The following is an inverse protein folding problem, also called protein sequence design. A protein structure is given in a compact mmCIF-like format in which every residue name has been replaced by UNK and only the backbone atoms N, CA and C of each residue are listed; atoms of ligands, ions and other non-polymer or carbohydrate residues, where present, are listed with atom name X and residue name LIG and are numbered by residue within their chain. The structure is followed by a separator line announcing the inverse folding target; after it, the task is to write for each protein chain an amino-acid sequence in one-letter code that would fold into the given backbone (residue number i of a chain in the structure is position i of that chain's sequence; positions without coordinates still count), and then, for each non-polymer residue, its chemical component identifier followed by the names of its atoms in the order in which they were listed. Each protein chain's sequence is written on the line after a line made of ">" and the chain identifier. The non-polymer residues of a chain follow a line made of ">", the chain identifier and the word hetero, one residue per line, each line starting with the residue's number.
data_IF_329910504095
#
_entry.id   IF_329910504095
#
_cell.length_a   1.000
_cell.length_b   1.000
_cell.length_c   1.000
_cell.angle_alpha   90.00
_cell.angle_beta   90.00
_cell.angle_gamma   90.00
#
_symmetry.space_group_name_H-M   'P 1'
#
loop_
_entity.id
_entity.type
_entity.pdbx_description
1 polymer ?
#
# COMPACT_ATOMS: atom_id res chain seq x y z
N UNK A 1 9.22 -7.78 -1.51
CA UNK A 1 8.26 -6.57 -0.25
C UNK A 1 8.62 -6.86 1.42
N UNK A 2 8.94 -7.13 1.86
CA UNK A 2 9.67 -7.48 3.09
C UNK A 2 10.78 -6.72 3.89
N UNK A 3 11.97 -7.18 2.72
CA UNK A 3 13.41 -7.05 2.87
C UNK A 3 13.51 -5.56 2.53
N UNK A 4 12.82 -5.27 1.55
CA UNK A 4 12.77 -4.03 0.74
C UNK A 4 11.87 -2.83 1.55
N UNK A 5 12.03 -3.18 3.10
CA UNK A 5 11.14 -2.28 4.07
C UNK A 5 9.41 -1.59 3.48
N UNK A 6 9.10 -2.47 2.78
CA UNK A 6 7.45 -1.90 2.58
C UNK A 6 6.64 -2.81 3.16
N UNK A 7 7.27 -3.60 4.51
CA UNK A 7 5.88 -4.33 5.45
C UNK A 7 6.39 -3.86 6.99
N UNK A 8 5.47 -4.03 7.40
CA UNK A 8 6.36 -3.46 8.77
C UNK A 8 5.69 -4.18 9.86
N UNK A 9 5.63 -4.59 10.63
CA UNK A 9 5.30 -5.36 11.50
C UNK A 9 4.85 -5.28 13.00
N UNK A 10 3.73 -4.72 14.09
CA UNK A 10 3.87 -3.92 14.88
C UNK A 10 4.26 -2.71 15.17
N UNK A 11 4.47 -1.90 13.87
CA UNK A 11 5.20 -0.75 13.48
C UNK A 11 6.74 -0.50 13.03
N UNK A 12 7.04 -1.75 13.45
CA UNK A 12 8.44 -2.08 12.96
C UNK A 12 8.97 -2.45 11.74
N UNK A 13 9.60 -2.77 10.84
CA UNK A 13 10.41 -3.46 10.35
C UNK A 13 10.86 -4.99 10.27
N UNK A 14 10.37 -5.57 9.36
CA UNK A 14 10.24 -7.40 9.67
C UNK A 14 11.60 -8.03 9.26
N UNK A 15 11.71 -9.51 9.44
CA UNK A 15 12.69 -10.02 8.29
C UNK A 15 11.41 -11.74 7.75
N UNK A 16 11.71 -11.49 6.87
CA UNK A 16 10.66 -12.99 5.65
C UNK A 16 10.64 -14.00 6.97
N UNK A 17 11.59 -14.39 7.95
CA UNK A 17 11.72 -15.35 8.79
C UNK A 17 11.04 -15.52 10.16
N UNK A 18 10.28 -13.95 9.93
CA UNK A 18 9.16 -13.52 11.44
C UNK A 18 8.01 -14.99 11.43
N UNK A 19 8.07 -15.49 12.66
CA UNK A 19 6.94 -15.83 13.09
C UNK A 19 5.41 -15.20 13.34
N UNK A 20 4.31 -15.40 12.42
CA UNK A 20 2.98 -14.38 12.55
C UNK A 20 2.30 -15.18 14.02
N UNK A 21 1.70 -14.10 14.59
CA UNK A 21 0.81 -14.37 15.26
C UNK A 21 -0.21 -13.00 15.37
N UNK A 22 -1.60 -13.72 15.61
CA UNK A 22 -2.49 -13.49 15.50
C UNK A 22 -2.70 -11.86 15.99
N UNK A 23 -3.29 -10.89 16.03
CA UNK A 23 -3.91 -9.89 16.08
C UNK A 23 -2.36 -9.35 16.02
N UNK A 24 -1.49 -9.51 15.58
CA UNK A 24 -0.85 -8.39 15.11
C UNK A 24 -0.93 -7.58 14.04
N UNK A 25 -0.17 -6.72 14.30
CA UNK A 25 -0.99 -5.39 13.25
C UNK A 25 0.37 -5.20 11.81
N UNK A 26 -0.19 -5.94 11.05
CA UNK A 26 1.09 -5.35 9.67
C UNK A 26 0.47 -4.63 8.74
N UNK A 27 1.33 -3.18 8.48
CA UNK A 27 1.05 -2.21 7.63
C UNK A 27 1.88 -2.35 6.65
N UNK A 28 1.50 -2.54 5.01
CA UNK A 28 2.08 -3.09 4.13
C UNK A 28 1.66 -1.87 2.59
N UNK A 29 2.80 -1.65 2.01
CA UNK A 29 2.43 -0.96 0.61
C UNK A 29 2.14 -1.21 -0.53
N UNK A 30 1.01 -1.53 -1.36
CA UNK A 30 0.75 -2.38 -2.69
C UNK A 30 0.69 -1.21 -3.74
N UNK A 31 1.77 -0.49 -4.59
CA UNK A 31 1.91 0.42 -4.92
C UNK A 31 1.98 1.46 -4.85
N UNK A 32 0.45 2.08 -5.21
CA UNK A 32 0.54 3.49 -4.33
C UNK A 32 -0.20 4.00 -3.06
N UNK A 33 -1.18 2.41 -2.71
CA UNK A 33 -1.84 2.48 -1.48
C UNK A 33 -1.29 1.35 -0.52
N UNK A 34 -1.35 2.37 0.99
CA UNK A 34 -0.53 1.92 2.03
C UNK A 34 -2.42 1.26 2.50
N UNK A 35 -1.56 0.04 3.43
CA UNK A 35 -2.75 -0.52 4.19
C UNK A 35 -2.21 -1.29 5.20
N UNK A 36 -2.80 -1.01 6.24
CA UNK A 36 -3.04 -1.36 7.59
C UNK A 36 -3.92 -1.99 8.27
N UNK A 37 -3.68 -4.03 8.78
CA UNK A 37 -4.13 -4.69 8.55
C UNK A 37 -3.93 -5.43 9.95
N UNK A 38 -5.27 -5.91 10.88
CA UNK A 38 -4.87 -6.69 12.07
C UNK A 38 -4.64 -8.22 11.50
N UNK A 39 -3.93 -9.15 11.96
CA UNK A 39 -4.16 -10.68 11.49
C UNK A 39 -5.31 -11.39 12.64
N UNK A 40 -6.55 -11.67 12.18
CA UNK A 40 -7.37 -13.03 12.59
C UNK A 40 -7.03 -14.25 12.75
N UNK A 41 -6.48 -15.08 11.77
CA UNK A 41 -6.04 -16.22 12.03
C UNK A 41 -4.82 -16.82 10.82
N UNK A 42 -4.37 -17.27 11.19
CA UNK A 42 -3.10 -17.97 10.44
C UNK A 42 -3.20 -19.93 9.70
N UNK A 43 -2.41 -19.20 8.42
CA UNK A 43 -2.70 -20.82 7.73
C UNK A 43 -1.75 -20.85 6.44
N UNK A 44 -1.34 -22.07 6.88
CA UNK A 44 -0.14 -22.04 5.56
C UNK A 44 -0.34 -22.74 4.60
N UNK A 45 -1.85 -22.45 4.06
CA UNK A 45 -1.95 -22.83 2.87
C UNK A 45 -2.69 -21.61 2.19
N UNK A 46 -2.33 -21.26 0.64
CA UNK A 46 -2.78 -20.66 -0.44
C UNK A 46 -4.01 -20.81 -0.35
N UNK A 47 -5.25 -20.39 -0.25
CA UNK A 47 -6.63 -20.02 -0.76
C UNK A 47 -7.53 -19.36 -1.75
N UNK A 48 -8.38 -19.55 -1.97
CA UNK A 48 -9.26 -18.19 -2.89
C UNK A 48 -9.36 -17.10 -2.03
N UNK A 49 -10.08 -15.77 -2.54
CA UNK A 49 -9.61 -14.67 -2.50
C UNK A 49 -10.77 -14.42 -1.33
N UNK A 50 -11.95 -15.27 -1.02
CA UNK A 50 -12.78 -15.08 -0.38
C UNK A 50 -12.34 -15.46 1.36
N UNK A 51 -11.62 -16.63 0.87
CA UNK A 51 -11.15 -17.51 2.20
C UNK A 51 -10.21 -16.69 2.80
N UNK A 52 -9.22 -16.05 1.87
CA UNK A 52 -7.63 -15.44 2.44
C UNK A 52 -8.28 -13.73 3.11
N UNK A 53 -9.45 -13.43 2.46
CA UNK A 53 -9.73 -12.38 3.38
C UNK A 53 -10.42 -12.18 4.79
N UNK A 54 -10.71 -13.40 5.10
CA UNK A 54 -11.12 -14.14 6.33
C UNK A 54 -9.77 -13.77 7.09
N UNK A 55 -9.04 -14.23 6.81
CA UNK A 55 -7.79 -14.19 7.54
C UNK A 55 -7.08 -13.17 8.39
N UNK A 56 -7.48 -11.96 7.93
CA UNK A 56 -6.69 -10.21 8.46
C UNK A 56 -7.81 -9.53 8.26
N UNK A 57 -8.10 -8.10 8.92
CA UNK A 57 -9.10 -7.30 9.01
C UNK A 57 -8.32 -5.88 8.88
N UNK A 58 -8.33 -5.22 7.60
CA UNK A 58 -8.09 -3.71 7.44
C UNK A 58 -8.74 -2.73 8.43
N UNK A 59 -7.73 -1.98 9.03
CA UNK A 59 -8.33 -0.88 10.57
C UNK A 59 -8.96 0.38 9.70
N UNK A 60 -10.41 0.30 11.03
CA UNK A 60 -10.76 1.60 9.96
C UNK A 60 -10.10 3.07 9.19
N UNK A 61 -8.92 3.08 10.42
CA UNK A 61 -7.86 4.47 10.22
C UNK A 61 -7.50 3.82 9.22
N UNK A 62 -6.67 2.75 8.43
CA UNK A 62 -6.26 2.14 7.03
C UNK A 62 -7.63 2.67 5.68
N UNK A 63 -8.24 2.24 5.84
CA UNK A 63 -9.76 2.74 5.14
C UNK A 63 -9.86 4.12 5.04
N UNK A 64 -9.93 4.92 5.75
CA UNK A 64 -10.47 6.70 6.06
C UNK A 64 -8.66 6.78 5.18
N UNK A 65 -7.67 6.86 5.53
CA UNK A 65 -6.93 7.12 4.91
C UNK A 65 -6.79 6.55 3.48
N UNK A 66 -6.80 5.53 3.12
CA UNK A 66 -6.85 4.97 1.60
C UNK A 66 -7.74 5.95 0.78
N UNK A 67 -8.77 6.24 1.30
CA UNK A 67 -10.14 6.89 0.53
C UNK A 67 -9.64 8.45 0.64
N UNK A 68 -9.63 8.70 1.73
CA UNK A 68 -8.27 10.05 1.82
C UNK A 68 -7.39 10.63 0.79
N UNK A 69 -6.50 9.51 0.68
CA UNK A 69 -5.35 9.21 -0.62
C UNK A 69 -5.60 9.24 -2.21
N UNK A 70 -6.78 8.49 -1.91
CA UNK A 70 -7.82 8.18 -3.28
C UNK A 70 -8.10 9.50 -3.72
N UNK A 71 -8.95 10.30 -3.31
CA UNK A 71 -9.84 11.58 -3.35
C UNK A 71 -8.66 12.57 -3.67
N UNK A 72 -7.46 12.49 -3.08
CA UNK A 72 -6.32 13.77 -3.10
C UNK A 72 -5.32 13.25 -4.73
N UNK A 73 -5.41 12.16 -5.14
CA UNK A 73 -4.94 11.93 -6.33
C UNK A 73 -5.73 12.12 -7.22
N UNK A 74 -7.21 11.69 -7.24
CA UNK A 74 -8.42 12.24 -8.03
C UNK A 74 -8.22 13.17 -8.64
N UNK A 75 -8.24 14.26 -7.46
CA UNK A 75 -8.19 15.99 -7.51
C UNK A 75 -6.92 15.88 -8.55
N UNK A 76 -6.02 15.71 -7.92
CA UNK A 76 -4.59 16.15 -8.45
C UNK A 76 -4.62 15.89 -10.13
N UNK A 77 -5.19 14.62 -10.54
CA UNK A 77 -5.07 14.55 -11.86
C UNK A 77 -5.84 15.37 -12.51
N UNK A 78 -7.34 15.85 -11.88
CA UNK A 78 -8.09 16.56 -12.81
C UNK A 78 -7.49 18.31 -12.58
N UNK A 79 -6.57 18.72 -11.74
CA UNK A 79 -5.95 19.90 -12.00
C UNK A 79 -4.83 20.31 -12.19
N UNK A 80 -3.76 19.23 -12.57
CA UNK A 80 -2.14 18.97 -13.59
C UNK A 80 -2.65 18.10 -14.91
N UNK A 81 -3.23 19.15 -15.82
CA UNK A 81 -3.53 18.16 -16.93
C UNK A 81 -1.57 17.22 -17.22
N UNK A 82 -1.66 16.20 -17.60
CA UNK A 82 -0.50 15.47 -18.07
C UNK A 82 -0.47 16.22 -19.51
N UNK A 83 0.82 16.81 -19.75
CA UNK A 83 1.13 17.51 -21.17
C UNK A 83 1.10 16.65 -22.40
N UNK A 84 0.18 17.02 -23.55
CA UNK A 84 -0.45 16.25 -24.69
C UNK A 84 0.74 15.43 -25.25
N UNK A 85 2.11 15.83 -25.12
CA UNK A 85 3.30 15.83 -25.66
C UNK A 85 4.35 15.15 -24.70
N UNK A 86 5.23 13.95 -25.21
CA UNK A 86 6.49 14.14 -24.32
C UNK A 86 7.32 15.32 -24.66
N UNK A 87 7.93 15.78 -23.56
CA UNK A 87 8.87 17.21 -23.49
C UNK A 87 9.81 16.99 -24.41
N UNK A 88 9.92 17.94 -25.71
CA UNK A 88 10.90 18.13 -26.48
C UNK A 88 12.41 18.26 -25.91
N UNK A 89 13.38 17.69 -26.71
CA UNK A 89 15.11 18.10 -26.19
C UNK A 89 15.07 19.47 -25.22
N UNK A 90 14.57 20.58 -25.78
CA UNK A 90 14.77 21.74 -25.59
C UNK A 90 14.03 22.26 -24.18
N UNK A 91 13.07 21.87 -24.09
CA UNK A 91 11.96 21.94 -22.81
C UNK A 91 12.57 21.49 -21.78
N UNK A 92 13.03 19.70 -21.82
CA UNK A 92 14.10 19.41 -21.03
C UNK A 92 15.32 19.97 -20.17
N UNK A 93 15.94 20.69 -20.92
CA UNK A 93 16.99 21.62 -20.81
C UNK A 93 16.93 22.90 -19.95
N UNK A 94 15.40 22.98 -20.01
CA UNK A 94 15.15 24.50 -18.97
C UNK A 94 14.07 24.37 -17.99
N UNK A 95 13.92 23.01 -17.61
CA UNK A 95 13.67 22.87 -16.49
C UNK A 95 14.25 21.81 -15.29
N UNK A 96 15.39 21.87 -16.02
CA UNK A 96 16.79 21.93 -14.53
C UNK A 96 17.32 22.98 -14.10
#
# INVERSE_FOLDING_TARGET
>A
MIDGGKVHYNGQRSKPSKIVEVNAEIKLRQGNEERTVTIRAVTNQRRSASEAQQLYQETEASIVNREKMAQARKMNVLTMPHPDRRPDKKERARSD
#
